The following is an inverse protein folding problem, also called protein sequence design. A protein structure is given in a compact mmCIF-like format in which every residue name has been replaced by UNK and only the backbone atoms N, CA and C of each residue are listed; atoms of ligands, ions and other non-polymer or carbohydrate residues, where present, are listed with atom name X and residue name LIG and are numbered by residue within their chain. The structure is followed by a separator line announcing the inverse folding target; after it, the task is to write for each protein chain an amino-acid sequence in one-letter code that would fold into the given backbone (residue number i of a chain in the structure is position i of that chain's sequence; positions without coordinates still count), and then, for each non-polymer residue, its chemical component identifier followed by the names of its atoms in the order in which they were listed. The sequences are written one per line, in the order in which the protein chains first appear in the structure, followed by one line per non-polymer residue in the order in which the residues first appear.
data_IF_294389032938
#
_entry.id   IF_294389032938
#
_cell.length_a   1.000
_cell.length_b   1.000
_cell.length_c   1.000
_cell.angle_alpha   90.00
_cell.angle_beta   90.00
_cell.angle_gamma   90.00
#
_symmetry.space_group_name_H-M   'P 1'
#
loop_
_entity.id
_entity.type
_entity.pdbx_description
1 polymer ?
#
# COMPACT_ATOMS: atom_id res chain seq x y z
N UNK A 1 -91.62 2.11 -32.13
CA UNK A 1 -92.13 3.14 -32.59
C UNK A 1 -90.99 4.27 -32.53
N UNK A 2 -90.65 4.54 -34.01
CA UNK A 2 -90.28 5.77 -34.55
C UNK A 2 -88.75 6.41 -33.74
N UNK A 3 -87.60 5.94 -34.82
CA UNK A 3 -87.83 6.92 -36.28
C UNK A 3 -86.81 7.94 -36.19
N UNK A 4 -85.89 8.12 -36.84
CA UNK A 4 -85.00 9.51 -37.41
C UNK A 4 -83.86 9.80 -36.76
N UNK A 5 -82.73 9.62 -37.65
CA UNK A 5 -82.07 10.49 -39.18
C UNK A 5 -81.72 11.68 -38.41
N UNK A 6 -80.02 11.34 -38.57
CA UNK A 6 -78.85 12.11 -39.15
C UNK A 6 -79.12 13.61 -39.41
N UNK A 7 -77.73 13.50 -39.58
CA UNK A 7 -77.18 14.64 -40.09
C UNK A 7 -75.61 14.89 -39.65
N UNK A 8 -74.33 14.85 -40.60
CA UNK A 8 -73.11 14.72 -40.80
C UNK A 8 -72.54 16.41 -40.48
N UNK A 9 -71.61 16.10 -40.03
CA UNK A 9 -70.76 17.30 -39.97
C UNK A 9 -69.11 17.24 -39.70
N UNK A 10 -68.47 16.96 -40.82
CA UNK A 10 -66.85 16.69 -40.69
C UNK A 10 -66.37 17.97 -39.79
N UNK A 11 -65.41 18.25 -38.79
CA UNK A 11 -64.14 19.16 -39.06
C UNK A 11 -62.90 18.36 -38.61
N UNK A 12 -61.99 18.04 -39.53
CA UNK A 12 -61.03 17.36 -39.05
C UNK A 12 -59.95 18.34 -38.80
N UNK A 13 -59.21 18.14 -37.23
CA UNK A 13 -58.35 18.83 -36.73
C UNK A 13 -57.23 18.42 -36.41
N UNK A 14 -56.46 18.77 -37.28
CA UNK A 14 -55.25 18.54 -37.32
C UNK A 14 -54.44 18.51 -36.00
N UNK A 15 -54.12 17.57 -35.50
CA UNK A 15 -53.02 17.65 -34.06
C UNK A 15 -52.12 17.62 -34.59
N UNK A 16 -51.11 18.93 -34.64
CA UNK A 16 -49.50 18.88 -34.82
C UNK A 16 -48.82 18.25 -33.78
N UNK A 17 -48.35 16.77 -33.56
CA UNK A 17 -47.27 16.38 -32.81
C UNK A 17 -45.96 17.09 -32.90
N UNK A 18 -45.43 17.83 -31.67
CA UNK A 18 -44.18 18.68 -31.70
C UNK A 18 -43.53 17.27 -30.59
N UNK A 19 -42.34 16.70 -31.42
CA UNK A 19 -41.63 16.15 -30.63
C UNK A 19 -41.01 16.90 -29.82
N UNK A 20 -40.94 16.30 -28.33
CA UNK A 20 -40.06 16.73 -27.58
C UNK A 20 -38.79 16.12 -27.73
N UNK A 21 -37.68 17.37 -27.33
CA UNK A 21 -36.30 17.13 -27.93
C UNK A 21 -36.02 16.56 -25.96
N UNK A 22 -36.21 15.48 -25.21
CA UNK A 22 -35.46 14.60 -24.27
C UNK A 22 -33.64 15.34 -24.80
N UNK A 23 -33.55 15.78 -24.06
CA UNK A 23 -31.72 16.11 -23.59
C UNK A 23 -31.20 15.51 -22.57
N UNK A 24 -31.31 14.07 -23.10
CA UNK A 24 -30.37 13.07 -21.83
C UNK A 24 -29.26 13.53 -21.82
N UNK A 25 -29.40 14.53 -20.28
CA UNK A 25 -28.07 15.06 -19.63
C UNK A 25 -27.01 13.72 -19.61
N UNK A 26 -26.27 12.94 -20.59
CA UNK A 26 -24.89 12.56 -20.20
C UNK A 26 -24.01 12.84 -18.66
N UNK A 27 -25.08 12.23 -17.83
CA UNK A 27 -23.69 12.65 -16.64
C UNK A 27 -22.90 11.71 -16.92
N UNK A 28 -21.82 12.35 -17.80
CA UNK A 28 -20.43 11.53 -17.82
C UNK A 28 -19.92 11.20 -16.34
N UNK A 29 -20.38 10.59 -15.71
CA UNK A 29 -19.27 9.54 -14.82
C UNK A 29 -17.78 9.85 -15.20
N UNK A 30 -16.86 11.16 -14.79
CA UNK A 30 -15.79 10.72 -14.69
C UNK A 30 -15.31 9.65 -13.90
N UNK A 31 -15.12 8.38 -14.55
CA UNK A 31 -14.01 7.38 -14.20
C UNK A 31 -12.85 8.08 -13.62
N UNK A 32 -12.41 8.37 -12.09
CA UNK A 32 -11.03 8.58 -11.50
C UNK A 32 -10.25 7.66 -12.54
N UNK A 33 -9.00 8.35 -13.04
CA UNK A 33 -8.09 7.50 -13.47
C UNK A 33 -7.32 6.51 -12.15
N UNK A 34 -7.60 5.44 -12.38
CA UNK A 34 -6.95 4.57 -11.29
C UNK A 34 -5.34 4.70 -10.81
N UNK A 35 -5.24 4.85 -9.56
CA UNK A 35 -3.84 5.06 -9.17
C UNK A 35 -2.90 3.70 -9.61
N UNK A 36 -1.94 4.41 -10.10
CA UNK A 36 -0.58 3.29 -10.17
C UNK A 36 0.46 4.14 -9.36
N UNK A 37 0.98 3.29 -8.25
CA UNK A 37 2.17 4.07 -6.93
C UNK A 37 2.83 2.76 -6.91
N UNK A 38 3.90 3.17 -6.22
CA UNK A 38 4.80 2.99 -5.83
C UNK A 38 6.14 3.46 -4.49
N UNK A 39 6.55 3.30 -3.27
CA UNK A 39 7.61 3.89 -2.59
C UNK A 39 9.01 3.30 -3.51
N UNK A 40 9.74 4.61 -3.76
CA UNK A 40 11.27 4.39 -4.38
C UNK A 40 12.12 4.65 -3.01
N UNK A 41 12.52 3.39 -2.61
CA UNK A 41 13.25 3.43 -1.50
C UNK A 41 14.99 4.28 -1.67
N UNK A 42 15.45 5.62 -1.47
CA UNK A 42 16.15 6.03 -1.70
C UNK A 42 17.66 5.09 -1.69
N UNK A 43 17.76 5.01 -0.32
CA UNK A 43 18.47 3.77 -0.02
C UNK A 43 18.88 2.57 -0.46
N UNK A 44 18.44 2.09 -1.31
CA UNK A 44 18.73 0.91 -2.93
C UNK A 44 19.55 1.99 -4.02
N UNK A 45 19.50 2.91 -4.31
CA UNK A 45 20.05 3.80 -5.64
C UNK A 45 21.21 3.40 -5.43
N UNK A 46 21.85 3.27 -6.64
CA UNK A 46 23.13 3.10 -7.22
C UNK A 46 24.25 3.73 -6.23
N UNK A 47 25.57 3.29 -5.50
CA UNK A 47 25.88 3.93 -4.59
C UNK A 47 25.81 3.32 -3.08
N UNK A 48 24.51 2.76 -2.94
CA UNK A 48 24.14 2.98 -1.50
C UNK A 48 23.82 1.34 -1.40
N UNK A 49 23.32 0.64 -2.30
CA UNK A 49 22.87 -0.81 -2.16
C UNK A 49 23.49 -1.68 -3.22
N UNK A 50 23.75 -3.00 -3.16
CA UNK A 50 23.87 -4.28 -4.38
C UNK A 50 23.32 -5.44 -4.54
N UNK A 51 22.27 -5.41 -5.22
CA UNK A 51 22.12 -4.40 -6.21
C UNK A 51 21.46 -3.09 -6.04
N UNK A 52 21.37 -2.52 -7.16
CA UNK A 52 20.65 -1.03 -6.81
C UNK A 52 19.32 -1.14 -7.80
N UNK A 53 18.98 0.13 -7.57
CA UNK A 53 17.68 0.64 -8.45
C UNK A 53 18.18 1.91 -8.64
N UNK A 54 18.37 1.95 -10.02
CA UNK A 54 18.82 2.95 -10.97
C UNK A 54 17.71 3.69 -11.39
N UNK A 55 17.16 5.50 -11.52
CA UNK A 55 15.80 5.87 -12.00
C UNK A 55 15.60 5.26 -13.20
N UNK A 56 17.08 5.39 -13.84
CA UNK A 56 16.84 4.59 -16.03
C UNK A 56 16.20 3.35 -15.89
N UNK A 57 16.02 2.57 -14.65
CA UNK A 57 15.86 0.95 -14.03
C UNK A 57 14.27 1.52 -14.39
N UNK A 58 13.73 2.05 -13.41
CA UNK A 58 12.05 2.19 -13.06
C UNK A 58 11.35 2.53 -14.21
N UNK A 59 10.36 1.28 -14.40
CA UNK A 59 9.30 1.69 -15.19
C UNK A 59 8.29 2.74 -15.67
N UNK A 60 8.74 4.48 -15.75
CA UNK A 60 8.39 5.53 -14.91
C UNK A 60 6.98 5.50 -15.77
N UNK A 61 6.42 5.06 -17.44
CA UNK A 61 5.34 5.17 -17.85
C UNK A 61 3.96 4.17 -17.45
N UNK A 62 4.55 3.14 -16.60
CA UNK A 62 3.87 2.27 -16.03
C UNK A 62 3.27 2.61 -14.23
N UNK A 63 3.34 3.58 -14.27
CA UNK A 63 2.94 4.56 -12.97
C UNK A 63 2.34 5.54 -12.88
N UNK A 64 1.23 5.93 -11.92
CA UNK A 64 0.86 7.33 -11.86
C UNK A 64 1.36 8.37 -11.04
N UNK A 65 1.63 7.74 -10.32
CA UNK A 65 2.40 8.70 -9.18
C UNK A 65 4.03 7.71 -8.81
N UNK A 66 4.87 7.76 -8.26
CA UNK A 66 6.32 7.61 -7.35
C UNK A 66 6.23 8.33 -5.76
N UNK A 67 6.83 7.76 -5.07
CA UNK A 67 6.72 8.28 -3.67
C UNK A 67 7.97 7.91 -3.46
N UNK A 68 9.07 8.99 -3.13
CA UNK A 68 10.68 9.23 -2.58
C UNK A 68 10.33 8.68 -1.32
N UNK A 69 10.90 7.75 -0.43
CA UNK A 69 10.99 7.24 0.91
C UNK A 69 12.60 7.63 1.03
N UNK A 70 12.76 8.29 2.86
CA UNK A 70 11.62 8.52 3.37
C UNK A 70 12.43 10.09 3.41
N UNK A 71 11.57 11.15 4.29
CA UNK A 71 11.43 12.29 4.67
C UNK A 71 11.62 11.72 6.64
N UNK A 72 11.95 11.86 7.12
CA UNK A 72 11.90 11.44 8.69
C UNK A 72 11.42 12.48 9.41
N UNK A 73 10.78 12.63 10.33
CA UNK A 73 10.13 13.63 11.43
C UNK A 73 11.26 13.60 12.58
N UNK A 74 12.07 15.00 12.55
CA UNK A 74 12.66 15.51 13.66
C UNK A 74 12.19 15.62 14.72
N UNK A 75 13.08 16.06 16.27
CA UNK A 75 12.71 16.57 16.95
C UNK A 75 12.41 18.43 17.06
N UNK A 76 12.89 19.02 15.97
CA UNK A 76 12.50 20.26 15.69
C UNK A 76 11.70 20.13 14.58
N UNK A 77 10.58 20.15 15.01
CA UNK A 77 9.32 20.99 13.96
C UNK A 77 9.53 21.38 13.06
N UNK A 78 10.50 22.04 12.55
CA UNK A 78 10.66 23.12 11.69
C UNK A 78 11.71 22.54 10.58
N UNK A 79 12.02 21.17 10.28
CA UNK A 79 13.05 20.14 9.60
C UNK A 79 12.65 18.53 9.69
N UNK A 80 12.55 18.55 8.70
CA UNK A 80 13.05 16.82 8.09
C UNK A 80 14.19 16.84 7.64
N UNK A 81 14.29 15.45 7.72
CA UNK A 81 15.40 14.69 7.04
C UNK A 81 15.18 13.64 6.26
N UNK A 82 16.54 13.61 5.06
CA UNK A 82 16.75 12.87 4.39
C UNK A 82 17.60 11.93 4.63
N UNK A 83 18.33 11.80 5.70
CA UNK A 83 19.72 11.64 5.80
C UNK A 83 19.81 9.78 5.88
N UNK A 84 18.45 9.11 6.44
CA UNK A 84 17.88 7.79 5.92
C UNK A 84 17.94 7.68 4.72
N UNK A 85 18.15 8.46 4.02
CA UNK A 85 17.35 7.97 2.07
C UNK A 85 19.08 8.97 1.42
N UNK A 86 18.93 9.15 0.14
CA UNK A 86 19.80 9.51 -0.55
C UNK A 86 19.15 11.21 -1.16
N UNK A 87 19.67 12.26 0.06
CA UNK A 87 19.21 13.72 -0.37
C UNK A 87 19.37 13.77 -1.27
N UNK A 88 20.37 13.88 -2.31
CA UNK A 88 21.34 14.21 -3.86
C UNK A 88 20.02 13.75 -4.24
N UNK A 89 19.86 12.52 -4.59
CA UNK A 89 18.83 12.10 -5.47
C UNK A 89 17.66 12.62 -5.56
N UNK A 90 16.84 12.87 -4.51
CA UNK A 90 15.23 13.56 -4.81
C UNK A 90 15.60 14.23 -6.18
N UNK A 91 16.19 15.37 -6.18
CA UNK A 91 16.16 16.25 -7.46
C UNK A 91 15.50 16.02 -8.52
N UNK A 92 17.16 14.52 -9.26
CA UNK A 92 16.65 13.75 -10.30
C UNK A 92 15.20 12.86 -10.35
N UNK A 93 15.34 12.72 -8.84
CA UNK A 93 13.88 11.45 -8.71
C UNK A 93 12.70 12.37 -9.34
N UNK A 94 12.41 13.52 -9.10
CA UNK A 94 11.71 14.65 -9.43
C UNK A 94 11.64 15.07 -10.90
N UNK A 95 12.45 15.17 -11.50
CA UNK A 95 12.93 15.97 -12.65
C UNK A 95 12.75 14.65 -13.48
N UNK A 96 13.22 13.71 -13.23
CA UNK A 96 12.68 12.14 -13.71
C UNK A 96 11.25 11.85 -14.32
N UNK A 97 10.50 11.78 -12.86
CA UNK A 97 9.18 11.80 -12.47
C UNK A 97 8.39 12.87 -13.56
N UNK A 98 8.77 13.77 -13.55
CA UNK A 98 8.33 15.18 -14.08
C UNK A 98 8.00 14.58 -16.24
N UNK A 99 9.38 14.69 -16.28
CA UNK A 99 10.01 14.32 -17.61
C UNK A 99 9.51 13.07 -18.32
N UNK A 100 8.89 11.97 -17.43
CA UNK A 100 7.77 11.28 -17.87
C UNK A 100 6.36 11.18 -17.71
N UNK A 101 5.75 12.45 -16.82
CA UNK A 101 4.26 12.75 -16.57
C UNK A 101 3.74 12.69 -15.09
N UNK A 102 4.85 11.72 -14.66
CA UNK A 102 4.74 10.85 -13.28
C UNK A 102 4.53 11.96 -12.17
N UNK A 103 3.49 11.46 -11.05
CA UNK A 103 3.17 12.62 -10.39
C UNK A 103 4.94 12.49 -8.86
N UNK A 104 5.71 12.99 -8.72
CA UNK A 104 6.35 12.93 -7.90
C UNK A 104 5.71 13.01 -6.27
N UNK A 105 5.93 12.55 -5.23
CA UNK A 105 5.79 12.45 -3.93
C UNK A 105 7.10 12.06 -3.30
N UNK A 106 7.08 12.95 -1.73
CA UNK A 106 7.40 11.96 -0.79
C UNK A 106 7.10 11.77 0.16
N UNK A 107 7.00 10.80 0.89
CA UNK A 107 6.43 9.67 2.10
C UNK A 107 7.51 10.28 3.32
N UNK A 108 6.47 10.83 4.37
CA UNK A 108 7.09 11.24 5.13
C UNK A 108 6.99 10.45 6.71
N UNK A 109 7.65 9.95 7.12
CA UNK A 109 8.23 8.95 7.98
C UNK A 109 8.15 7.28 7.73
N UNK A 110 7.95 6.74 7.76
CA UNK A 110 8.22 5.61 7.94
C UNK A 110 7.82 4.89 9.01
N UNK A 111 8.53 3.43 9.06
CA UNK A 111 9.11 2.49 10.53
C UNK A 111 9.71 3.53 11.35
N UNK A 112 10.95 3.77 10.65
CA UNK A 112 12.15 4.82 11.10
C UNK A 112 12.20 6.47 11.94
N UNK A 113 11.62 6.40 10.30
CA UNK A 113 10.99 7.71 10.36
C UNK A 113 10.13 8.44 11.54
N UNK A 114 9.28 7.69 12.08
CA UNK A 114 8.09 7.87 12.71
C UNK A 114 8.11 8.45 14.10
N UNK A 115 9.40 8.71 14.86
CA UNK A 115 9.67 9.11 16.11
C UNK A 115 9.39 10.14 16.58
N UNK A 116 9.04 11.54 16.03
CA UNK A 116 8.60 12.53 16.33
C UNK A 116 7.18 13.09 15.73
N UNK A 117 6.55 12.42 14.88
CA UNK A 117 5.12 12.63 14.66
C UNK A 117 4.17 13.05 15.33
N UNK A 118 4.26 12.24 17.17
CA UNK A 118 3.07 12.93 17.55
C UNK A 118 3.67 14.21 18.32
N UNK A 119 5.16 14.44 18.76
CA UNK A 119 5.28 15.75 19.34
C UNK A 119 5.60 16.86 18.49
N UNK A 120 5.02 16.62 16.94
CA UNK A 120 5.23 17.64 15.45
C UNK A 120 3.56 17.96 15.46
N UNK A 121 2.94 17.35 15.82
CA UNK A 121 1.38 17.59 15.65
C UNK A 121 0.83 18.08 16.65
N UNK A 122 1.15 17.86 18.35
CA UNK A 122 0.94 17.65 19.31
C UNK A 122 -0.03 19.25 20.01
N UNK A 123 0.48 20.14 19.37
CA UNK A 123 -0.19 21.76 19.55
C UNK A 123 -0.65 22.36 18.34
N UNK A 124 -1.75 23.60 18.22
CA UNK A 124 -1.49 24.02 17.42
C UNK A 124 0.04 25.13 16.65
N UNK A 125 0.46 25.51 18.09
CA UNK A 125 1.53 26.21 17.05
C UNK A 125 2.53 25.02 16.19
N UNK A 126 3.04 23.94 16.84
CA UNK A 126 3.57 22.93 16.12
C UNK A 126 2.89 22.61 14.87
N UNK A 127 1.53 22.13 14.83
CA UNK A 127 0.74 21.84 13.60
C UNK A 127 1.33 22.83 12.32
N UNK A 128 0.79 24.36 12.90
CA UNK A 128 1.19 25.51 11.99
C UNK A 128 2.75 25.64 11.36
N UNK A 129 3.81 25.30 12.46
CA UNK A 129 5.55 25.07 11.93
C UNK A 129 5.47 24.53 11.01
N UNK A 130 4.96 22.81 11.35
CA UNK A 130 5.01 21.69 10.19
C UNK A 130 4.18 21.97 9.11
N UNK A 131 3.18 22.72 9.41
CA UNK A 131 2.78 22.65 7.72
C UNK A 131 3.23 23.70 7.17
N UNK A 132 3.98 24.59 7.13
CA UNK A 132 5.18 25.64 7.10
C UNK A 132 6.51 24.56 6.60
N UNK A 133 7.07 23.58 7.42
CA UNK A 133 8.51 22.77 6.81
C UNK A 133 7.97 22.48 5.67
N UNK A 134 6.49 21.66 5.64
CA UNK A 134 6.34 20.80 4.39
C UNK A 134 6.03 21.25 3.26
N UNK A 135 5.11 22.86 3.49
CA UNK A 135 4.67 23.47 2.22
C UNK A 135 6.34 23.83 1.83
N UNK A 136 7.08 24.69 2.69
CA UNK A 136 8.58 24.70 2.26
C UNK A 136 9.14 23.78 1.28
N UNK A 137 9.71 22.36 2.08
CA UNK A 137 9.90 21.70 1.40
C UNK A 137 9.55 21.36 0.20
N UNK A 138 8.03 20.80 0.11
CA UNK A 138 7.31 20.57 -1.15
C UNK A 138 7.75 21.48 -2.13
N UNK A 139 7.72 23.01 -1.79
CA UNK A 139 8.33 24.01 -2.84
C UNK A 139 9.32 23.80 -3.10
N UNK A 140 10.62 23.52 -1.84
CA UNK A 140 11.93 23.20 -2.43
C UNK A 140 12.01 22.56 -3.19
N UNK A 141 11.70 21.22 -3.41
CA UNK A 141 11.91 20.15 -4.24
C UNK A 141 10.43 20.21 -5.56
N UNK A 142 10.38 21.20 -5.67
CA UNK A 142 9.24 20.88 -6.37
C UNK A 142 8.13 19.55 -6.79
N UNK A 143 7.91 19.10 -5.41
CA UNK A 143 6.89 18.13 -5.40
C UNK A 143 5.30 18.24 -5.73
N UNK A 144 4.82 17.22 -6.45
CA UNK A 144 3.35 16.94 -6.38
C UNK A 144 2.36 16.81 -5.46
N UNK A 145 2.98 16.13 -4.21
CA UNK A 145 2.16 15.73 -3.19
C UNK A 145 2.97 15.17 -2.28
N UNK A 146 2.51 15.03 -1.04
CA UNK A 146 3.23 14.49 0.63
C UNK A 146 2.32 12.98 0.69
N UNK A 147 3.01 12.36 1.18
CA UNK A 147 2.21 11.08 1.82
C UNK A 147 2.79 11.05 2.87
N UNK A 148 1.96 10.57 4.39
CA UNK A 148 2.18 10.67 5.53
C UNK A 148 2.09 9.10 5.74
N UNK A 149 3.28 8.48 6.51
CA UNK A 149 3.83 7.34 6.87
C UNK A 149 3.93 7.13 7.90
N UNK A 150 3.08 7.63 9.04
CA UNK A 150 2.95 7.63 10.49
C UNK A 150 2.96 6.28 11.44
N UNK A 151 3.76 5.84 11.50
CA UNK A 151 3.40 4.35 11.92
C UNK A 151 3.68 4.33 13.99
N UNK A 152 2.68 4.59 14.46
CA UNK A 152 1.13 5.18 14.21
C UNK A 152 0.60 6.05 15.18
N UNK A 153 -0.18 6.58 14.58
CA UNK A 153 -0.88 7.67 15.85
C UNK A 153 -1.32 6.82 16.84
N UNK A 154 -1.33 6.85 18.24
CA UNK A 154 -1.79 6.35 19.19
C UNK A 154 -1.33 4.82 19.45
N UNK A 155 -0.43 4.38 18.54
CA UNK A 155 0.29 3.19 18.46
C UNK A 155 1.67 2.96 18.06
N UNK A 156 1.95 2.41 19.12
CA UNK A 156 3.31 2.04 19.03
C UNK A 156 4.12 1.42 17.50
N UNK A 157 4.91 1.80 17.10
CA UNK A 157 5.34 1.36 16.19
C UNK A 157 6.63 0.14 16.42
N UNK A 158 7.93 1.25 15.75
CA UNK A 158 9.22 0.63 16.18
C UNK A 158 9.53 -0.01 17.76
N UNK A 159 8.66 0.88 18.69
CA UNK A 159 9.45 0.62 20.01
C UNK A 159 9.64 1.94 20.62
N UNK A 160 10.08 2.50 20.11
CA UNK A 160 10.61 4.12 21.07
C UNK A 160 9.75 5.28 20.39
N UNK A 161 8.70 5.31 19.70
CA UNK A 161 8.05 6.86 18.98
C UNK A 161 7.50 7.29 20.10
N UNK A 162 7.40 8.46 20.30
CA UNK A 162 6.36 9.58 20.92
C UNK A 162 5.02 9.34 20.94
N UNK A 163 4.19 8.79 21.58
CA UNK A 163 2.53 8.63 21.39
C UNK A 163 2.06 9.50 22.47
N UNK A 164 0.79 9.59 21.85
CA UNK A 164 -0.57 10.52 23.08
C UNK A 164 -1.43 10.29 22.60
N UNK A 165 -2.52 9.87 23.02
CA UNK A 165 -4.18 10.14 23.26
C UNK A 165 -4.76 10.80 22.22
N UNK A 166 -4.24 11.63 21.71
CA UNK A 166 -4.60 12.82 20.49
C UNK A 166 -4.28 12.04 19.25
N UNK A 167 -3.38 11.54 19.10
CA UNK A 167 -2.48 11.97 18.06
C UNK A 167 -3.35 11.56 16.62
N UNK A 168 -4.05 10.91 17.10
CA UNK A 168 -5.36 10.65 15.48
C UNK A 168 -5.86 12.17 15.48
N UNK A 169 -6.30 12.76 16.75
CA UNK A 169 -7.22 13.76 16.48
C UNK A 169 -6.29 15.05 15.73
N UNK A 170 -5.01 15.22 16.60
CA UNK A 170 -3.77 16.03 16.30
C UNK A 170 -3.25 15.96 14.55
N UNK A 171 -3.54 14.83 13.90
CA UNK A 171 -2.94 14.52 12.68
C UNK A 171 -4.16 15.04 12.07
N UNK A 172 -5.46 14.69 12.10
CA UNK A 172 -6.84 15.05 11.19
C UNK A 172 -6.45 16.83 11.94
N UNK A 173 -6.37 17.54 12.51
CA UNK A 173 -5.98 18.88 12.39
C UNK A 173 -5.12 19.22 11.58
N UNK A 174 -3.59 18.85 11.28
CA UNK A 174 -2.74 18.98 11.24
C UNK A 174 -2.50 18.71 9.63
N UNK A 175 -3.57 17.73 8.90
CA UNK A 175 -3.58 17.87 7.55
C UNK A 175 -4.92 18.91 6.90
N UNK A 176 -5.98 19.07 7.82
CA UNK A 176 -7.29 20.15 7.58
C UNK A 176 -6.42 21.04 7.40
N UNK A 177 -5.21 21.88 8.37
CA UNK A 177 -4.29 22.80 8.22
C UNK A 177 -3.95 22.84 6.78
N UNK A 178 -2.92 22.14 6.80
CA UNK A 178 -2.00 21.68 5.46
C UNK A 178 -3.05 21.78 3.71
N UNK A 179 -4.16 21.64 3.92
CA UNK A 179 -5.06 21.54 3.01
C UNK A 179 -5.70 22.76 2.97
N UNK A 180 -5.96 23.47 3.93
CA UNK A 180 -6.27 25.25 3.65
C UNK A 180 -5.10 26.14 3.19
N UNK A 181 -3.81 25.81 3.53
CA UNK A 181 -2.78 26.07 2.87
C UNK A 181 -2.55 26.57 1.49
N UNK A 182 -2.55 27.62 1.13
CA UNK A 182 -2.55 27.72 -0.63
C UNK A 182 -1.65 27.08 -1.33
N UNK A 183 -0.38 26.50 -1.24
CA UNK A 183 0.56 25.79 -1.23
C UNK A 183 -0.13 24.07 -1.11
N UNK A 184 -0.49 23.90 -0.09
CA UNK A 184 -0.77 22.42 0.63
C UNK A 184 -2.09 22.21 0.21
N UNK A 185 -3.25 23.22 -0.54
CA UNK A 185 -4.74 23.00 -1.38
C UNK A 185 -3.98 22.28 -2.60
N UNK A 186 -2.91 22.30 -3.50
CA UNK A 186 -2.51 22.14 -4.58
C UNK A 186 -2.09 20.53 -4.15
N UNK A 187 -1.39 20.31 -3.55
CA UNK A 187 -0.59 19.06 -3.39
C UNK A 187 -0.98 18.24 -3.45
N UNK A 188 -1.21 16.73 -3.70
CA UNK A 188 -1.76 15.28 -3.76
C UNK A 188 -1.46 15.01 -2.10
N UNK A 189 -2.35 14.86 -1.29
CA UNK A 189 -1.76 14.53 -0.04
C UNK A 189 -2.49 13.17 0.06
N UNK A 190 -1.67 11.88 0.50
CA UNK A 190 -1.82 10.45 0.88
C UNK A 190 -2.09 10.04 1.86
N UNK A 191 -2.15 8.88 2.81
CA UNK A 191 -1.18 8.23 3.74
C UNK A 191 -1.11 6.78 4.07
N UNK A 192 -0.22 6.28 4.14
CA UNK A 192 0.10 4.99 4.49
C UNK A 192 -0.49 4.85 5.71
N UNK A 193 -1.11 3.62 5.40
CA UNK A 193 -2.08 3.15 7.04
C UNK A 193 -2.21 1.89 7.14
N UNK A 194 -2.21 1.29 8.69
CA UNK A 194 -2.69 -0.26 9.00
C UNK A 194 -4.05 -0.51 8.24
N UNK A 195 -3.88 -2.02 8.38
CA UNK A 195 -4.78 -2.81 8.36
C UNK A 195 -6.49 -2.36 8.87
N UNK A 196 -5.97 -1.71 9.80
CA UNK A 196 -7.37 -1.17 10.77
C UNK A 196 -7.19 0.61 10.30
N UNK A 197 -8.46 1.11 10.76
CA UNK A 197 -8.76 2.63 10.97
C UNK A 197 -7.78 3.08 11.58
N UNK A 198 -7.21 4.15 11.81
CA UNK A 198 -6.39 5.44 13.06
C UNK A 198 -7.17 5.39 14.24
N UNK A 199 -6.02 4.87 15.34
CA UNK A 199 -6.42 4.11 16.33
C UNK A 199 -7.29 5.34 17.34
N UNK A 200 -8.41 5.31 17.73
CA UNK A 200 -8.71 6.27 18.76
C UNK A 200 -8.33 6.79 20.37
N UNK A 201 -8.68 7.60 20.96
CA UNK A 201 -8.08 8.01 21.92
C UNK A 201 -8.07 6.79 23.00
N UNK A 202 -8.93 5.76 22.89
CA UNK A 202 -8.78 4.55 23.92
C UNK A 202 -8.01 3.87 23.06
N UNK A 203 -7.45 3.69 21.75
CA UNK A 203 -6.51 2.68 21.15
C UNK A 203 -7.38 1.75 20.30
N UNK A 204 -8.52 2.00 20.41
CA UNK A 204 -9.30 1.05 19.40
C UNK A 204 -9.09 2.03 18.00
N UNK A 205 -9.65 0.59 16.86
CA UNK A 205 -10.18 1.59 15.49
C UNK A 205 -10.68 2.54 15.43
N UNK A 206 -10.28 3.70 15.15
CA UNK A 206 -11.78 4.37 15.18
C UNK A 206 -13.37 3.86 14.32
N UNK A 207 -14.19 4.63 14.38
CA UNK A 207 -15.52 4.53 13.80
C UNK A 207 -16.07 5.56 12.89
N UNK A 208 -15.24 6.32 12.87
CA UNK A 208 -15.45 7.78 11.79
C UNK A 208 -14.38 8.66 11.35
N UNK A 209 -13.75 8.16 10.42
CA UNK A 209 -12.49 8.40 9.59
C UNK A 209 -13.37 9.42 8.37
N UNK A 210 -14.26 10.26 8.33
CA UNK A 210 -14.83 10.96 7.62
C UNK A 210 -14.02 12.26 7.25
N UNK A 211 -13.44 12.71 8.66
CA UNK A 211 -12.88 13.89 8.48
C UNK A 211 -11.69 13.47 7.69
N UNK A 212 -10.50 12.56 7.99
CA UNK A 212 -9.46 12.21 6.61
C UNK A 212 -9.88 12.02 5.27
N UNK A 213 -11.27 11.54 5.01
CA UNK A 213 -11.58 11.04 4.21
C UNK A 213 -12.49 12.48 2.98
N UNK A 214 -12.12 13.84 3.74
CA UNK A 214 -12.48 15.04 3.33
C UNK A 214 -11.30 15.55 2.60
N UNK A 215 -10.34 15.19 3.09
CA UNK A 215 -9.32 15.90 3.04
C UNK A 215 -7.78 15.13 2.79
N UNK A 216 -7.80 14.12 2.78
CA UNK A 216 -6.97 12.94 2.29
C UNK A 216 -7.48 12.77 0.39
N UNK A 217 -6.75 12.80 -0.41
CA UNK A 217 -6.94 12.44 -1.85
C UNK A 217 -6.97 10.86 -1.63
N UNK A 218 -6.26 9.82 -1.09
CA UNK A 218 -6.36 8.47 -1.03
C UNK A 218 -6.03 8.19 -0.01
N UNK A 219 -6.09 6.85 1.17
CA UNK A 219 -4.62 6.03 1.59
C UNK A 219 -4.55 5.11 1.12
N UNK A 220 -3.58 4.50 1.40
CA UNK A 220 -2.59 2.97 0.91
C UNK A 220 -2.61 2.60 2.24
N UNK A 221 -4.08 1.10 1.95
CA UNK A 221 -3.78 0.42 3.07
C UNK A 221 -2.35 -0.78 2.94
N UNK A 222 -1.47 -1.11 3.95
CA UNK A 222 -0.59 -1.56 3.91
C UNK A 222 -0.45 -3.22 4.43
N UNK A 223 -1.42 -3.48 3.49
CA UNK A 223 -1.57 -5.04 3.38
C UNK A 223 -0.31 -6.19 2.70
N UNK A 224 0.07 -6.01 4.32
CA UNK A 224 2.09 -6.98 3.95
C UNK A 224 2.34 -6.47 5.52
N UNK A 225 3.02 -7.47 5.95
CA UNK A 225 3.49 -7.69 7.24
C UNK A 225 2.68 -8.00 8.41
N UNK A 226 1.68 -8.91 7.58
CA UNK A 226 0.59 -9.52 8.36
C UNK A 226 1.33 -10.87 9.53
N UNK A 227 2.16 -11.46 8.37
CA UNK A 227 2.88 -12.47 9.33
C UNK A 227 4.10 -12.44 8.88
N UNK A 228 5.68 -12.19 10.02
CA UNK A 228 6.64 -12.77 9.94
C UNK A 228 7.43 -12.89 10.90
N UNK A 229 8.50 -12.89 11.52
CA UNK A 229 9.27 -13.97 12.29
C UNK A 229 8.81 -13.29 13.92
N UNK A 230 7.68 -12.62 14.20
CA UNK A 230 6.81 -12.26 14.96
C UNK A 230 5.90 -12.72 15.45
N UNK A 231 5.48 -13.92 14.35
CA UNK A 231 4.18 -14.90 14.21
C UNK A 231 3.97 -15.93 15.09
N UNK A 232 3.14 -16.50 15.53
CA UNK A 232 3.46 -17.71 16.17
C UNK A 232 3.51 -19.19 14.93
N UNK A 233 3.23 -19.15 13.93
CA UNK A 233 3.52 -20.14 12.97
C UNK A 233 4.26 -19.20 11.41
N UNK A 234 4.19 -20.12 10.30
CA UNK A 234 4.41 -19.58 9.19
C UNK A 234 3.03 -18.82 8.86
N UNK A 235 3.16 -17.83 8.49
CA UNK A 235 1.62 -17.61 7.91
C UNK A 235 1.92 -16.75 6.32
N UNK A 236 0.94 -16.16 5.59
CA UNK A 236 0.98 -15.33 4.63
C UNK A 236 1.52 -13.90 4.81
N UNK A 237 2.89 -13.17 3.84
CA UNK A 237 2.89 -12.13 4.52
C UNK A 237 1.69 -11.00 3.99
N UNK A 238 1.21 -10.94 2.97
CA UNK A 238 0.02 -10.21 2.29
C UNK A 238 -0.95 -11.00 1.88
N UNK A 239 -2.17 -11.39 2.99
CA UNK A 239 -3.16 -12.20 2.44
C UNK A 239 -4.61 -10.96 1.40
N UNK A 240 -4.75 -11.38 0.82
CA UNK A 240 -5.90 -11.07 0.07
C UNK A 240 -6.99 -11.12 1.09
N UNK A 241 -7.56 -12.44 1.78
CA UNK A 241 -8.38 -12.83 2.62
C UNK A 241 -7.74 -13.96 3.59
N UNK A 242 -8.43 -13.93 4.82
CA UNK A 242 -8.32 -15.34 6.06
C UNK A 242 -9.43 -15.46 6.29
N UNK A 243 -10.75 -15.22 5.96
CA UNK A 243 -11.47 -15.89 6.88
C UNK A 243 -11.86 -17.45 6.70
N UNK A 244 -11.00 -17.90 5.91
CA UNK A 244 -10.99 -19.80 5.37
C UNK A 244 -9.75 -20.08 5.95
N UNK A 245 -9.01 -19.43 6.73
CA UNK A 245 -7.94 -19.84 7.74
C UNK A 245 -8.30 -20.35 8.69
N UNK A 246 -7.70 -21.05 9.71
CA UNK A 246 -8.02 -21.31 11.18
C UNK A 246 -7.74 -20.56 11.83
N UNK A 247 -9.05 -20.33 13.27
CA UNK A 247 -9.35 -18.52 13.40
C UNK A 247 -8.15 -18.51 14.12
N UNK A 248 -6.99 -19.23 14.64
CA UNK A 248 -5.96 -18.89 15.38
C UNK A 248 -4.92 -18.23 14.50
N UNK A 249 -5.40 -18.54 12.90
CA UNK A 249 -4.07 -17.87 11.89
C UNK A 249 -4.49 -16.60 11.29
N UNK A 250 -6.22 -16.24 11.69
CA UNK A 250 -6.70 -14.97 11.25
C UNK A 250 -6.13 -13.73 11.52
N UNK A 251 -4.82 -13.12 11.70
CA UNK A 251 -4.45 -12.12 11.30
C UNK A 251 -4.52 -10.99 10.62
N UNK A 252 -5.53 -10.72 9.86
CA UNK A 252 -6.05 -9.85 8.92
C UNK A 252 -5.51 -10.11 7.64
N UNK A 253 -6.85 -9.46 6.55
CA UNK A 253 -6.27 -9.55 5.23
C UNK A 253 -6.45 -8.19 4.91
N UNK A 254 -6.59 -8.05 2.89
CA UNK A 254 -7.20 -7.05 2.67
C UNK A 254 -8.32 -6.67 2.41
N UNK A 255 -9.19 -7.72 2.12
CA UNK A 255 -10.87 -7.75 2.25
C UNK A 255 -10.93 -7.02 3.54
N UNK A 256 -10.55 -7.87 4.76
CA UNK A 256 -11.43 -7.21 6.25
C UNK A 256 -10.62 -5.80 6.59
N UNK A 257 -9.77 -5.52 5.84
CA UNK A 257 -8.95 -4.06 6.25
C UNK A 257 -9.96 -3.07 5.11
N UNK A 258 -10.19 -3.04 4.17
CA UNK A 258 -11.14 -2.47 3.07
C UNK A 258 -12.42 -2.43 3.96
N UNK A 259 -12.82 -3.46 4.00
CA UNK A 259 -13.98 -3.56 5.02
C UNK A 259 -13.87 -2.69 6.13
N UNK A 260 -12.99 -2.32 7.15
CA UNK A 260 -13.25 -1.56 8.24
C UNK A 260 -13.09 -0.17 8.44
N UNK A 261 -12.27 0.00 6.96
CA UNK A 261 -11.96 1.42 7.03
C UNK A 261 -13.25 2.12 6.13
N UNK A 262 -13.82 0.76 4.91
CA UNK A 262 -15.24 1.48 4.37
C UNK A 262 -16.20 1.69 5.36
N UNK A 263 -15.98 1.08 6.75
CA UNK A 263 -17.38 0.81 7.49
C UNK A 263 -17.04 2.18 8.82
N UNK A 264 -15.82 2.73 8.80
CA UNK A 264 -15.81 3.81 9.27
C UNK A 264 -15.36 5.35 8.09
N UNK A 265 -16.02 5.37 7.48
CA UNK A 265 -16.26 6.34 6.23
C UNK A 265 -15.36 6.72 5.01
N UNK A 266 -13.92 5.56 4.97
CA UNK A 266 -13.62 6.54 3.86
C UNK A 266 -14.09 5.57 2.56
N UNK A 267 -14.48 6.43 1.27
CA UNK A 267 -14.49 5.79 0.56
C UNK A 267 -14.04 5.09 -0.54
N UNK A 268 -14.60 3.65 -0.86
CA UNK A 268 -13.78 3.14 -1.99
C UNK A 268 -12.77 3.60 -2.72
N UNK A 269 -13.18 4.55 -3.54
CA UNK A 269 -12.57 4.94 -4.84
C UNK A 269 -11.12 5.68 -3.87
N UNK A 270 -10.82 6.25 -2.65
CA UNK A 270 -9.90 6.43 -1.86
C UNK A 270 -9.26 5.68 -1.50
N UNK A 271 -9.31 4.57 -0.98
CA UNK A 271 -8.55 3.02 -1.06
C UNK A 271 -7.72 2.85 -2.18
N UNK A 272 -6.49 3.12 -1.69
CA UNK A 272 -5.53 2.04 -2.60
C UNK A 272 -4.97 1.16 -1.74
N UNK A 273 -4.71 -0.08 -2.25
CA UNK A 273 -4.50 -1.43 -1.80
C UNK A 273 -2.30 -1.78 -2.16
N UNK A 274 -2.30 -1.64 -0.94
CA UNK A 274 -1.22 -1.60 -0.53
C UNK A 274 -0.83 -3.15 -0.86
N UNK A 275 0.66 -4.02 -1.68
CA UNK A 275 0.56 -4.72 -1.72
C UNK A 275 2.32 -4.88 -2.20
N UNK A 276 2.84 -6.05 -1.40
CA UNK A 276 4.60 -6.55 -1.68
C UNK A 276 5.03 -7.48 -2.66
N UNK A 277 6.15 -6.54 -2.96
CA UNK A 277 7.34 -7.00 -3.92
C UNK A 277 7.99 -7.75 -3.37
N UNK A 278 7.98 -8.50 -2.58
CA UNK A 278 8.94 -9.36 -0.71
C UNK A 278 8.01 -9.92 -0.23
N UNK A 279 8.91 -10.82 0.75
CA UNK A 279 8.14 -11.96 1.53
C UNK A 279 8.92 -12.09 2.77
N UNK A 280 8.97 -13.15 3.28
CA UNK A 280 9.64 -13.46 4.83
C UNK A 280 9.78 -14.74 5.00
N UNK A 281 10.94 -14.39 5.59
CA UNK A 281 11.73 -16.23 5.60
C UNK A 281 11.38 -17.00 6.96
N UNK A 282 11.14 -18.31 6.99
CA UNK A 282 11.24 -18.65 8.29
C UNK A 282 12.03 -19.90 8.52
N UNK A 283 12.69 -20.36 9.41
CA UNK A 283 13.39 -21.65 9.99
C UNK A 283 12.31 -22.67 10.54
N UNK A 284 12.08 -23.75 9.02
CA UNK A 284 10.84 -24.42 9.44
C UNK A 284 11.63 -26.27 9.05
N UNK A 285 11.57 -27.10 10.32
CA UNK A 285 12.28 -28.13 10.39
C UNK A 285 11.07 -28.98 9.29
N UNK A 286 12.09 -29.96 8.48
CA UNK A 286 11.51 -30.56 7.06
C UNK A 286 10.70 -31.64 7.92
N UNK A 287 10.47 -31.96 8.93
CA UNK A 287 9.56 -32.64 9.25
C UNK A 287 8.00 -32.24 9.80
N UNK A 288 8.01 -30.91 9.75
CA UNK A 288 7.07 -29.56 9.72
C UNK A 288 6.48 -29.17 8.62
N UNK A 289 7.54 -28.99 7.61
CA UNK A 289 7.46 -27.90 6.26
C UNK A 289 6.50 -28.85 5.46
N UNK A 290 6.10 -30.21 5.70
CA UNK A 290 5.37 -31.61 4.79
C UNK A 290 3.54 -31.43 5.43
N UNK A 291 2.70 -31.72 5.02
CA UNK A 291 1.50 -32.34 4.95
C UNK A 291 1.85 -33.52 5.34
N UNK A 292 1.59 -34.58 7.22
CA UNK A 292 1.81 -35.59 7.44
C UNK A 292 1.85 -36.40 6.41
N UNK A 293 2.50 -37.03 6.14
CA UNK A 293 3.05 -38.42 5.53
C UNK A 293 3.06 -38.04 3.76
N UNK A 294 3.05 -36.79 3.54
CA UNK A 294 3.76 -36.16 2.17
C UNK A 294 5.02 -36.11 2.43
N UNK A 295 5.82 -36.19 1.30
CA UNK A 295 7.35 -35.44 0.84
C UNK A 295 7.19 -34.54 -0.03
N UNK A 296 5.86 -33.83 -0.38
CA UNK A 296 5.97 -32.92 -1.73
C UNK A 296 5.06 -32.21 -1.45
N UNK A 297 3.62 -32.27 -0.44
CA UNK A 297 2.61 -30.89 -0.30
C UNK A 297 3.67 -30.55 0.78
N UNK A 298 3.44 -29.35 0.67
CA UNK A 298 3.68 -28.25 1.47
C UNK A 298 2.69 -27.88 2.68
N UNK A 299 2.84 -27.91 4.24
CA UNK A 299 1.95 -27.69 5.05
C UNK A 299 2.07 -25.76 4.74
N UNK A 300 0.59 -25.88 5.24
CA UNK A 300 0.24 -24.48 5.99
C UNK A 300 -0.02 -24.09 7.14
N UNK A 301 0.68 -23.27 7.50
CA UNK A 301 0.93 -22.28 9.09
C UNK A 301 1.71 -23.89 9.82
N UNK A 302 2.65 -23.99 9.33
CA UNK A 302 4.05 -24.82 10.24
C UNK A 302 4.22 -23.95 11.12
N UNK A 303 4.66 -24.51 12.30
CA UNK A 303 5.31 -24.11 12.93
C UNK A 303 7.24 -23.64 12.90
N UNK A 304 7.63 -22.74 13.41
CA UNK A 304 9.16 -22.74 12.51
C UNK A 304 9.71 -22.22 14.28
N UNK A 305 10.75 -21.76 13.97
CA UNK A 305 11.76 -21.85 15.01
C UNK A 305 12.28 -20.10 14.85
N UNK A 306 11.70 -19.41 16.04
CA UNK A 306 11.92 -18.29 15.98
C UNK A 306 13.13 -17.76 16.72
N UNK A 307 14.07 -18.15 17.46
CA UNK A 307 14.96 -18.22 17.87
C UNK A 307 16.28 -17.90 16.39
N UNK A 308 16.08 -18.62 15.65
CA UNK A 308 16.76 -19.29 13.98
C UNK A 308 16.25 -17.92 13.23
N UNK A 309 16.29 -16.92 12.76
CA UNK A 309 15.85 -15.94 11.74
C UNK A 309 16.84 -16.28 10.37
N UNK A 310 15.88 -17.07 9.33
CA UNK A 310 17.07 -17.13 8.55
C UNK A 310 17.20 -15.54 7.57
N UNK A 311 18.79 -15.51 7.16
CA UNK A 311 18.44 -14.17 5.99
C UNK A 311 17.91 -14.34 5.19
N UNK A 312 17.20 -13.18 4.87
CA UNK A 312 16.74 -12.87 3.13
C UNK A 312 17.61 -12.70 2.03
N UNK A 313 17.50 -11.42 1.26
CA UNK A 313 18.44 -11.26 -0.14
C UNK A 313 19.34 -10.12 1.06
N UNK A 314 20.03 -9.50 0.02
CA UNK A 314 21.13 -8.18 0.18
C UNK A 314 20.71 -7.28 1.00
N UNK A 315 19.50 -6.99 0.67
CA UNK A 315 18.92 -5.78 0.95
C UNK A 315 18.18 -5.95 2.29
N UNK A 316 17.78 -7.03 2.64
CA UNK A 316 17.09 -7.77 4.42
C UNK A 316 18.15 -6.44 5.44
N UNK A 317 17.28 -6.52 6.16
CA UNK A 317 17.98 -5.87 7.80
C UNK A 317 18.68 -6.75 8.53
N UNK A 318 20.04 -6.24 8.50
CA UNK A 318 20.97 -7.12 9.72
C UNK A 318 20.81 -6.51 10.58
N UNK A 319 21.16 -8.19 11.81
CA UNK A 319 20.93 -7.48 13.03
C UNK A 319 21.91 -6.47 13.27
N UNK A 320 20.63 -5.72 14.77
CA UNK A 320 21.85 -4.66 14.74
C UNK A 320 20.92 -4.04 16.00
N UNK A 321 21.20 -2.92 16.24
CA UNK A 321 20.56 -2.33 17.80
C UNK A 321 19.29 -1.05 16.79
N UNK A 322 18.29 -1.05 16.83
CA UNK A 322 16.96 -0.10 16.63
C UNK A 322 17.25 1.46 17.34
N UNK A 323 16.64 2.57 16.75
CA UNK A 323 16.80 3.75 16.96
C UNK A 323 16.25 4.02 18.79
N UNK A 324 15.50 3.11 19.40
CA UNK A 324 15.03 2.65 20.56
C UNK A 324 15.97 2.27 21.38
N UNK A 325 17.56 1.55 20.63
CA UNK A 325 18.34 0.63 21.34
C UNK A 325 18.42 -0.51 22.16
N UNK A 326 16.90 -1.16 21.21
CA UNK A 326 16.64 -2.64 21.41
C UNK A 326 17.57 -3.25 20.39
N UNK A 327 17.92 -4.80 20.78
CA UNK A 327 18.13 -5.45 19.01
C UNK A 327 17.03 -5.96 19.02
N UNK A 328 17.27 -5.84 17.30
CA UNK A 328 16.52 -6.59 16.30
C UNK A 328 17.49 -7.69 16.15
N UNK A 329 16.68 -8.76 15.41
CA UNK A 329 17.56 -9.95 14.60
C UNK A 329 17.33 -9.80 13.27
N UNK A 330 17.93 -10.70 12.46
CA UNK A 330 17.48 -10.52 11.14
C UNK A 330 16.71 -10.49 10.52
N UNK A 331 16.30 -9.29 9.90
CA UNK A 331 14.90 -9.67 9.09
C UNK A 331 14.12 -10.80 8.39
N UNK A 332 14.88 -11.43 7.84
CA UNK A 332 14.62 -12.57 7.06
C UNK A 332 13.44 -12.10 5.96
N UNK A 333 13.64 -11.07 5.41
CA UNK A 333 12.99 -9.76 4.17
C UNK A 333 14.04 -10.61 2.65
N UNK A 334 12.51 -10.99 1.97
CA UNK A 334 13.32 -11.65 0.97
C UNK A 334 12.70 -10.74 -0.77
N UNK A 335 13.32 -10.21 -1.29
CA UNK A 335 12.69 -9.07 -2.32
C UNK A 335 12.07 -10.68 -3.56
N UNK A 336 11.18 -10.42 -4.60
CA UNK A 336 11.04 -10.92 -5.38
C UNK A 336 12.20 -11.20 -6.60
N UNK A 337 12.79 -10.04 -6.44
CA UNK A 337 14.19 -10.48 -7.49
C UNK A 337 14.97 -11.11 -6.38
N UNK A 338 14.60 -11.64 -5.29
CA UNK A 338 15.87 -12.18 -4.34
C UNK A 338 15.37 -13.54 -4.73
N UNK A 339 14.24 -14.30 -4.67
CA UNK A 339 13.37 -14.84 -4.75
C UNK A 339 14.22 -15.90 -5.67
N UNK A 340 14.20 -15.08 -7.07
CA UNK A 340 14.88 -15.62 -8.37
C UNK A 340 16.33 -15.60 -8.27
N UNK A 341 17.17 -14.98 -7.47
CA UNK A 341 18.56 -15.04 -8.03
C UNK A 341 18.99 -16.14 -6.73
N UNK A 342 18.44 -16.37 -5.41
CA UNK A 342 18.54 -17.54 -4.58
C UNK A 342 17.97 -18.89 -5.16
N UNK A 343 16.98 -18.69 -6.58
CA UNK A 343 16.78 -20.19 -7.25
C UNK A 343 16.16 -20.77 -6.78
N UNK A 344 14.56 -19.69 -5.60
CA UNK A 344 13.74 -20.61 -5.83
C UNK A 344 12.25 -20.45 -6.74
N UNK A 345 12.45 -19.26 -7.28
CA UNK A 345 11.59 -18.71 -8.96
C UNK A 345 13.05 -19.38 -9.72
N UNK A 346 12.70 -18.94 -11.20
CA UNK A 346 13.32 -19.01 -12.03
C UNK A 346 12.98 -17.56 -12.79
N UNK A 347 13.63 -16.84 -14.17
CA UNK A 347 13.37 -15.52 -14.69
C UNK A 347 12.30 -15.26 -15.03
N UNK A 348 10.84 -16.26 -14.81
CA UNK A 348 9.80 -15.88 -15.30
C UNK A 348 8.87 -15.62 -14.28
N UNK A 349 9.29 -15.57 -13.07
CA UNK A 349 8.49 -15.91 -11.82
C UNK A 349 8.27 -17.42 -11.24
N UNK A 350 7.95 -18.12 -12.17
CA UNK A 350 8.08 -19.67 -11.88
C UNK A 350 8.58 -20.35 -10.65
N UNK A 351 8.12 -21.09 -9.67
CA UNK A 351 8.65 -22.07 -9.58
C UNK A 351 9.81 -23.38 -9.93
N UNK A 352 11.24 -22.96 -9.53
CA UNK A 352 12.27 -23.99 -10.00
C UNK A 352 11.94 -25.26 -9.78
N UNK A 353 11.83 -26.14 -11.21
CA UNK A 353 11.49 -27.55 -11.10
C UNK A 353 12.35 -28.45 -10.06
N UNK A 354 11.34 -29.19 -8.98
CA UNK A 354 11.82 -29.67 -7.80
C UNK A 354 11.81 -28.72 -6.59
N UNK A 355 11.32 -27.39 -6.62
CA UNK A 355 11.18 -26.57 -5.34
C UNK A 355 9.97 -26.98 -4.89
N UNK A 356 10.11 -27.61 -3.76
CA UNK A 356 8.66 -27.44 -2.81
C UNK A 356 7.93 -26.33 -2.73
N UNK A 357 6.53 -26.30 -3.80
CA UNK A 357 5.60 -25.09 -3.79
C UNK A 357 4.45 -25.10 -3.26
N UNK A 358 3.61 -24.09 -2.69
CA UNK A 358 2.01 -24.23 -2.84
C UNK A 358 1.62 -22.85 -2.89
N UNK A 359 0.59 -22.86 -3.54
CA UNK A 359 0.05 -21.52 -3.64
C UNK A 359 -1.46 -21.57 -2.52
N UNK A 360 -1.83 -20.88 -1.72
CA UNK A 360 -2.75 -20.86 -0.59
C UNK A 360 -3.90 -20.33 -1.60
N UNK A 361 -5.15 -21.38 -1.43
CA UNK A 361 -6.01 -20.84 -2.79
C UNK A 361 -6.72 -19.83 -1.45
N UNK A 362 -6.69 -19.79 -0.11
CA UNK A 362 -7.47 -19.58 1.11
C UNK A 362 -6.94 -18.07 0.94
N UNK A 363 -5.75 -17.60 1.34
CA UNK A 363 -5.02 -16.32 1.33
C UNK A 363 -4.70 -15.50 0.01
N UNK A 364 -4.58 -16.62 -0.68
CA UNK A 364 -4.01 -16.56 -2.22
C UNK A 364 -2.85 -16.08 -2.42
N UNK A 365 -2.08 -16.71 -1.67
CA UNK A 365 -0.56 -16.18 -1.45
C UNK A 365 0.02 -17.28 -1.85
N UNK A 366 1.65 -17.87 -2.62
CA UNK A 366 2.35 -18.56 -2.64
C UNK A 366 3.10 -18.57 -1.22
N UNK A 367 3.82 -19.99 -1.18
CA UNK A 367 5.01 -20.24 -0.64
C UNK A 367 6.13 -21.05 -1.63
N UNK A 368 7.24 -21.36 -0.77
CA UNK A 368 8.24 -21.85 -1.19
C UNK A 368 9.27 -22.11 -0.10
N UNK A 369 9.86 -23.95 -0.35
CA UNK A 369 10.22 -24.43 1.13
C UNK A 369 11.94 -24.85 0.09
N UNK A 370 13.22 -24.65 0.57
CA UNK A 370 14.43 -24.92 0.60
C UNK A 370 14.37 -26.37 1.76
N UNK A 371 14.46 -27.85 1.04
CA UNK A 371 14.83 -29.01 2.75
C UNK A 371 16.48 -28.85 2.73
N UNK A 372 17.27 -28.30 2.35
CA UNK A 372 18.96 -28.11 2.53
C UNK A 372 18.87 -27.15 3.50
N UNK A 373 18.23 -25.92 3.50
CA UNK A 373 18.49 -24.86 4.82
C UNK A 373 17.31 -24.80 5.22
N UNK A 374 15.89 -25.22 4.85
CA UNK A 374 15.10 -25.38 6.09
C UNK A 374 14.73 -24.26 6.43
N UNK A 375 14.43 -23.61 5.13
CA UNK A 375 13.61 -22.40 5.43
C UNK A 375 12.34 -22.33 4.16
N UNK A 376 11.35 -21.93 4.85
CA UNK A 376 10.28 -21.56 4.12
C UNK A 376 9.60 -19.99 3.86
N UNK A 377 9.31 -20.14 2.65
CA UNK A 377 9.40 -18.67 2.24
C UNK A 377 8.01 -18.40 1.72
N UNK A 378 7.27 -17.29 2.82
CA UNK A 378 5.80 -16.96 2.37
C UNK A 378 5.53 -15.25 1.56
N UNK A 379 5.33 -15.28 0.15
CA UNK A 379 5.97 -13.80 -0.86
C UNK A 379 4.54 -13.70 -1.75
N UNK A 380 4.56 -12.76 -2.28
CA UNK A 380 3.54 -12.62 -3.59
C UNK A 380 4.34 -13.00 -5.07
N UNK A 381 3.55 -13.29 -5.52
CA UNK A 381 3.64 -13.78 -7.45
C UNK A 381 3.06 -12.85 -8.55
N UNK A 382 3.46 -12.98 -9.50
CA UNK A 382 2.15 -12.30 -10.45
C UNK A 382 0.70 -13.21 -10.61
N UNK A 383 0.80 -14.18 -10.36
CA UNK A 383 -1.14 -14.74 -9.53
C UNK A 383 -1.58 -14.35 -8.89
N UNK A 384 -0.49 -13.97 -7.77
CA UNK A 384 -1.26 -13.33 -6.08
C UNK A 384 -1.67 -11.55 -6.46
N UNK A 385 -0.53 -11.04 -7.36
CA UNK A 385 -0.89 -9.73 -7.75
C UNK A 385 -2.35 -9.78 -8.72
N UNK A 386 -2.14 -10.50 -9.80
CA UNK A 386 -3.62 -10.92 -10.67
C UNK A 386 -4.50 -10.57 -9.73
N UNK A 387 -4.85 -11.28 -8.59
CA UNK A 387 -6.22 -11.75 -8.28
C UNK A 387 -6.33 -10.13 -6.68
N UNK A 388 -5.10 -9.88 -6.21
CA UNK A 388 -4.92 -8.56 -5.95
C UNK A 388 -5.59 -7.66 -6.71
N UNK A 389 -5.45 -7.39 -8.39
CA UNK A 389 -5.59 -6.62 -9.28
C UNK A 389 -6.83 -6.66 -9.11
N UNK A 390 -7.87 -7.78 -9.38
CA UNK A 390 -9.14 -8.32 -9.59
C UNK A 390 -10.28 -7.99 -8.52
N UNK A 391 -9.66 -7.78 -7.54
CA UNK A 391 -10.23 -7.20 -6.05
C UNK A 391 -10.37 -5.96 -6.11
N UNK A 392 -9.30 -5.19 -6.42
CA UNK A 392 -9.32 -3.59 -6.50
C UNK A 392 -10.32 -3.42 -7.93
N UNK A 393 -10.01 -3.66 -9.05
CA UNK A 393 -11.64 -3.60 -10.17
C UNK A 393 -12.59 -4.10 -9.96
N UNK A 394 -12.97 -5.27 -9.06
CA UNK A 394 -14.20 -5.79 -8.77
C UNK A 394 -15.02 -4.69 -7.29
N UNK A 395 -14.23 -4.11 -6.96
CA UNK A 395 -14.31 -3.18 -5.74
C UNK A 395 -14.31 -1.42 -5.67
N UNK A 396 -14.14 -1.71 -7.26
CA UNK A 396 -14.24 -0.31 -7.12
C UNK A 396 -13.09 0.75 -6.56
N UNK A 397 -11.60 -0.16 -6.07
CA UNK A 397 -10.97 1.18 -5.26
C UNK A 397 -10.20 1.81 -5.59
N UNK A 398 -9.08 2.57 -5.58
CA UNK A 398 -8.50 3.65 -6.21
C UNK A 398 -7.59 3.13 -6.89
N UNK A 399 -6.96 1.84 -6.76
CA UNK A 399 -5.75 1.41 -7.32
C UNK A 399 -5.15 0.57 -6.39
N UNK A 400 -3.60 0.30 -6.46
CA UNK A 400 -2.44 0.19 -6.02
C UNK A 400 -1.13 1.33 -5.48
N UNK A 401 -1.19 0.65 -4.77
CA UNK A 401 0.02 0.71 -3.63
C UNK A 401 1.65 0.21 -3.50
N UNK A 402 2.42 -0.11 -3.97
CA UNK A 402 3.50 -1.38 -3.87
C UNK A 402 4.76 -0.92 -2.84
N UNK A 403 4.98 -1.65 -1.93
CA UNK A 403 6.12 -1.81 -1.00
C UNK A 403 7.04 -2.80 -2.04
N UNK A 404 8.29 -2.40 -2.97
CA UNK A 404 8.58 -1.42 -2.83
C UNK A 404 9.10 -1.42 -4.47
N UNK A 405 9.21 -0.19 -5.37
CA UNK A 405 9.70 -0.35 -6.86
C UNK A 405 10.94 -1.07 -7.17
N UNK A 406 12.01 -1.31 -5.96
CA UNK A 406 12.99 -2.00 -6.75
C UNK A 406 12.82 -3.70 -6.23
N UNK A 407 11.63 -4.41 -5.66
CA UNK A 407 11.69 -5.61 -5.32
C UNK A 407 10.74 -6.22 -6.30
N UNK A 408 10.71 -6.03 -7.39
CA UNK A 408 9.84 -6.67 -8.53
C UNK A 408 11.00 -7.05 -9.13
N UNK A 409 11.34 -8.03 -10.37
CA UNK A 409 11.58 -8.39 -11.23
C UNK A 409 11.11 -8.19 -12.61
N UNK A 410 12.27 -7.39 -13.76
CA UNK A 410 11.74 -7.57 -15.38
C UNK A 410 10.12 -7.30 -15.29
N UNK A 411 9.43 -5.95 -14.01
CA UNK A 411 7.96 -5.53 -13.80
C UNK A 411 6.99 -6.85 -13.84
N UNK A 412 6.97 -8.39 -13.49
CA UNK A 412 6.19 -9.24 -13.83
C UNK A 412 5.25 -9.38 -12.59
N UNK A 413 5.36 -8.71 -11.47
CA UNK A 413 4.27 -8.24 -10.37
C UNK A 413 3.49 -7.40 -11.01
N UNK A 414 4.28 -5.92 -11.47
CA UNK A 414 3.79 -4.50 -11.69
C UNK A 414 2.56 -4.68 -13.10
N UNK A 415 3.32 -5.93 -13.76
CA UNK A 415 2.48 -5.80 -14.89
C UNK A 415 1.30 -6.46 -15.03
N UNK A 416 1.29 -7.45 -13.87
CA UNK A 416 0.37 -8.53 -13.14
C UNK A 416 -0.73 -7.52 -12.53
N UNK A 417 -0.77 -7.06 -11.66
CA UNK A 417 -1.74 -6.03 -11.25
C UNK A 417 -2.48 -5.14 -11.93
N UNK A 418 -1.23 -4.11 -12.94
CA UNK A 418 -1.94 -3.25 -13.80
C UNK A 418 -2.89 -3.86 -14.74
N UNK A 419 -2.77 -4.81 -15.49
CA UNK A 419 -3.87 -6.12 -16.40
C UNK A 419 -4.52 -6.20 -15.39
N UNK A 420 -4.63 -6.69 -14.53
CA UNK A 420 -5.59 -7.11 -13.66
C UNK A 420 -6.76 -5.98 -12.72
N UNK A 421 -6.18 -4.96 -12.53
CA UNK A 421 -7.01 -3.97 -11.81
C UNK A 421 -7.43 -2.62 -12.93
N UNK A 422 -7.09 -3.12 -14.63
CA UNK A 422 -7.41 -2.21 -15.31
C UNK A 422 -7.01 -0.74 -15.57
N UNK A 423 -5.68 -0.82 -14.65
CA UNK A 423 -4.79 0.59 -14.49
C UNK A 423 -4.00 -0.14 -15.51
N UNK A 424 -4.69 1.01 -17.43
CA UNK A 424 -4.06 0.78 -18.32
C UNK A 424 -4.24 2.45 -18.89
N UNK A 425 -2.93 2.94 -19.19
CA UNK A 425 -2.65 3.96 -19.47
C UNK A 425 -3.72 4.46 -20.87
#
# INVERSE_FOLDING_TARGET
MSSMRLLMLSRSQVLALLPALFHGLAFGTTTSSKIATAWYAGWHAPGQAVPSLALSQVSWEKYTHLTYSFAETTADVREVSLSGSDPELLPSFVATAHAHGVKAKVSVGGWTGSLFWSSNVATAQNRTLFVKTLVDFATKYDLDGLDFDWEYPNVQGIGCNTIDVNDTANFLAFIQELRADPVGSKLILSAATSLSPFADANGDPSTDVSGFAKVLDYIAVMNYDVNGPWSAAVGPNAPLRDSCAPADFQAGSAVDAVAAWTAAGMPLDKIVLGVASYGHSFSVAKSDAFVKGSKTQLALYPPFNASNAPAGDSWDDQPGVDEGGNFESQGGVIDFWGLIQQGYLTETGVPVTGVPFIFDNCTQTPYVYNGTTEVMISFDNARSFAVKGEYIKSKGLGGFAMWEAGGDFNDILLDSIREASGVLN
#
